data_IF_690876145052
#
_entry.id   IF_690876145052
#
_cell.length_a   1.000
_cell.length_b   1.000
_cell.length_c   1.000
_cell.angle_alpha   90.00
_cell.angle_beta   90.00
_cell.angle_gamma   90.00
#
_symmetry.space_group_name_H-M   'P 1'
#
loop_
_entity.id
_entity.type
_entity.pdbx_description
1 polymer ?
#
# COMPACT_ATOMS: atom_id res chain seq x y z
N UNK A 1 -15.99 -24.75 15.42
CA UNK A 1 -15.42 -23.21 14.80
C UNK A 1 -16.63 -22.89 13.59
N UNK A 2 -17.18 -22.23 13.58
CA UNK A 2 -18.45 -22.39 12.03
C UNK A 2 -17.63 -21.54 10.92
N UNK A 3 -17.40 -22.24 9.69
CA UNK A 3 -16.66 -21.92 8.93
C UNK A 3 -17.44 -20.38 7.71
N UNK A 4 -18.16 -19.78 8.70
CA UNK A 4 -18.92 -19.00 7.83
C UNK A 4 -18.27 -17.93 8.35
N UNK A 5 -17.76 -18.09 9.72
CA UNK A 5 -17.05 -16.69 10.68
C UNK A 5 -15.90 -16.79 10.12
N UNK A 6 -15.10 -17.51 9.73
CA UNK A 6 -13.87 -17.50 9.45
C UNK A 6 -13.39 -16.82 7.81
N UNK A 7 -14.58 -16.70 6.83
CA UNK A 7 -14.76 -16.02 5.71
C UNK A 7 -15.09 -15.16 6.09
N UNK A 8 -16.16 -14.45 7.07
CA UNK A 8 -16.00 -13.25 7.38
C UNK A 8 -14.90 -11.95 7.77
N UNK A 9 -14.69 -12.77 8.31
CA UNK A 9 -13.00 -12.55 8.81
C UNK A 9 -12.03 -12.17 8.11
N UNK A 10 -11.45 -13.36 7.35
CA UNK A 10 -11.16 -13.50 5.71
C UNK A 10 -10.98 -11.74 5.53
N UNK A 11 -12.58 -11.40 4.81
CA UNK A 11 -13.17 -10.76 4.42
C UNK A 11 -12.95 -9.46 4.63
N UNK A 12 -12.94 -8.76 5.83
CA UNK A 12 -12.69 -7.89 7.00
C UNK A 12 -11.52 -7.53 6.69
N UNK A 13 -10.03 -8.31 6.74
CA UNK A 13 -8.47 -8.42 6.76
C UNK A 13 -8.35 -7.89 5.60
N UNK A 14 -9.07 -8.44 4.75
CA UNK A 14 -8.57 -8.09 2.72
C UNK A 14 -9.36 -6.56 2.77
N UNK A 15 -10.37 -5.95 3.49
CA UNK A 15 -10.44 -4.82 3.55
C UNK A 15 -9.63 -3.91 4.32
N UNK A 16 -9.44 -4.07 5.29
CA UNK A 16 -8.38 -3.56 5.79
C UNK A 16 -7.12 -3.58 5.04
N UNK A 17 -6.46 -3.87 4.40
CA UNK A 17 -5.15 -3.89 3.95
C UNK A 17 -5.44 -3.52 2.62
N UNK A 18 -6.37 -3.61 2.15
CA UNK A 18 -6.81 -3.05 0.97
C UNK A 18 -6.98 -0.90 1.58
N UNK A 19 -7.19 -0.81 2.66
CA UNK A 19 -7.83 0.45 2.75
C UNK A 19 -5.77 1.11 2.94
N UNK A 20 -4.65 0.14 3.96
CA UNK A 20 -3.78 0.53 4.29
C UNK A 20 -2.57 1.02 2.88
N UNK A 21 -3.26 -0.09 2.21
CA UNK A 21 -2.25 0.25 0.59
C UNK A 21 -3.12 1.56 0.10
N UNK A 22 -4.19 1.96 -0.06
CA UNK A 22 -4.60 3.05 -0.42
C UNK A 22 -4.57 4.50 0.66
N UNK A 23 -3.78 4.09 1.64
CA UNK A 23 -3.89 5.48 2.24
C UNK A 23 -2.16 5.81 2.05
N UNK A 24 -1.15 4.34 1.69
CA UNK A 24 0.39 5.06 1.30
C UNK A 24 0.07 5.27 0.09
N UNK A 25 -1.21 5.22 -1.01
CA UNK A 25 -0.87 5.71 -2.14
C UNK A 25 -1.42 7.18 -2.40
N UNK A 26 -2.04 7.81 -1.21
CA UNK A 26 -2.69 9.25 -0.67
C UNK A 26 -1.47 9.50 -0.33
N UNK A 27 -0.76 8.74 0.38
CA UNK A 27 0.37 9.60 0.83
C UNK A 27 1.34 10.41 0.35
N UNK A 28 1.78 9.01 -1.23
CA UNK A 28 2.69 9.33 -2.43
C UNK A 28 2.21 10.34 -3.02
N UNK A 29 0.98 10.54 -3.03
CA UNK A 29 0.40 11.52 -4.56
C UNK A 29 0.25 12.88 -3.93
N UNK A 30 0.40 13.23 -2.45
CA UNK A 30 0.33 14.72 -1.64
C UNK A 30 1.86 15.20 -2.19
N UNK A 31 1.75 16.40 -2.77
CA UNK A 31 3.39 16.95 -2.75
C UNK A 31 3.07 18.23 -1.59
N UNK A 32 3.49 17.45 -0.56
CA UNK A 32 3.72 18.68 0.74
C UNK A 32 5.34 19.22 0.57
N UNK A 33 5.48 20.06 0.65
CA UNK A 33 6.57 21.18 0.73
C UNK A 33 6.90 21.16 1.97
N UNK A 34 6.70 20.76 3.37
CA UNK A 34 7.27 20.13 4.32
C UNK A 34 6.29 19.88 5.86
N UNK A 35 6.97 19.47 6.59
CA UNK A 35 5.47 19.35 7.88
C UNK A 35 5.67 17.31 7.62
N UNK A 36 4.49 16.99 8.11
CA UNK A 36 3.67 16.01 8.55
C UNK A 36 3.79 14.85 7.27
N UNK A 37 3.26 15.20 6.22
CA UNK A 37 2.76 14.75 5.06
C UNK A 37 3.95 15.04 4.14
N UNK A 38 5.66 15.45 4.41
CA UNK A 38 6.08 14.76 3.75
C UNK A 38 7.02 13.79 4.29
N UNK A 39 7.07 13.94 5.48
CA UNK A 39 7.35 12.47 6.55
C UNK A 39 6.48 11.52 6.22
N UNK A 40 5.25 11.52 5.88
CA UNK A 40 4.31 10.20 5.13
C UNK A 40 4.79 10.35 4.19
N UNK A 41 4.93 10.78 3.33
CA UNK A 41 5.35 10.48 2.05
C UNK A 41 6.34 9.61 1.63
N UNK A 42 7.44 10.04 2.46
CA UNK A 42 8.70 8.98 2.62
C UNK A 42 8.38 8.07 3.06
N UNK A 43 7.63 7.72 4.16
CA UNK A 43 7.56 6.62 5.11
C UNK A 43 6.42 5.75 3.97
N UNK A 44 5.86 5.99 3.35
CA UNK A 44 4.94 5.11 2.25
C UNK A 44 6.02 4.98 1.37
N UNK A 45 6.42 5.84 0.88
CA UNK A 45 7.73 5.44 -0.35
C UNK A 45 8.45 4.10 -0.24
N UNK A 46 9.72 4.35 0.97
CA UNK A 46 10.26 3.32 1.73
C UNK A 46 9.11 2.02 2.15
N UNK A 47 8.39 1.98 2.22
CA UNK A 47 7.60 0.72 2.68
C UNK A 47 7.15 0.09 1.31
N UNK A 48 6.79 0.89 0.28
CA UNK A 48 6.51 0.31 -0.80
C UNK A 48 7.89 -0.24 -1.64
N UNK A 49 8.98 0.61 -1.59
CA UNK A 49 10.29 0.27 -1.92
C UNK A 49 10.90 -1.60 -1.06
N UNK A 50 10.33 -1.40 0.00
CA UNK A 50 10.99 -2.29 1.11
C UNK A 50 10.46 -3.52 0.55
N UNK A 51 11.26 -4.70 -0.15
CA UNK A 51 11.27 -6.46 -0.12
C UNK A 51 11.16 -7.19 0.71
N UNK A 52 10.83 -6.69 2.41
CA UNK A 52 10.23 -7.21 3.19
C UNK A 52 9.37 -8.31 3.35
N UNK A 53 8.99 -9.05 3.88
CA UNK A 53 7.85 -10.30 3.11
C UNK A 53 7.06 -10.50 4.67
N UNK A 54 7.44 -9.49 6.22
CA UNK A 54 7.19 -9.51 7.20
C UNK A 54 5.44 -9.37 7.83
N UNK A 55 5.20 -9.56 8.28
CA UNK A 55 3.40 -9.28 8.39
C UNK A 55 3.24 -7.67 8.01
N UNK A 56 2.24 -7.37 7.78
CA UNK A 56 2.15 -5.63 7.17
C UNK A 56 3.02 -5.18 6.02
N UNK A 57 4.46 -5.97 5.61
CA UNK A 57 5.26 -5.54 4.55
C UNK A 57 4.28 -5.51 3.38
N UNK A 58 4.68 -4.10 2.32
CA UNK A 58 4.22 -4.51 0.90
C UNK A 58 4.16 -5.77 0.11
N UNK A 59 5.13 -6.37 0.41
CA UNK A 59 5.01 -7.33 -0.59
C UNK A 59 3.87 -8.26 0.39
N UNK A 60 3.68 -8.89 2.11
CA UNK A 60 3.29 -9.22 2.62
C UNK A 60 1.76 -8.88 2.39
N UNK A 61 1.04 -7.04 2.49
CA UNK A 61 -0.21 -6.99 1.72
C UNK A 61 -0.72 -6.96 0.62
N UNK A 62 0.74 -6.82 -0.19
CA UNK A 62 0.25 -7.73 -1.81
C UNK A 62 -0.26 -9.42 -2.22
N UNK A 63 0.23 -10.14 -1.27
CA UNK A 63 0.11 -11.38 -0.98
C UNK A 63 -1.66 -11.64 -0.60
N UNK A 64 -1.36 -10.86 0.92
CA UNK A 64 -2.84 -10.91 1.30
C UNK A 64 -3.96 -10.49 0.06
N UNK A 65 -3.61 -9.80 -0.93
CA UNK A 65 -4.76 -8.49 -1.24
C UNK A 65 -4.54 -9.38 -3.05
N UNK A 66 -4.18 -10.55 -3.10
CA UNK A 66 -3.76 -11.40 -4.33
C UNK A 66 -3.54 -10.45 -5.19
N UNK A 67 -2.88 -9.69 -5.23
CA UNK A 67 -1.96 -9.06 -6.35
C UNK A 67 -0.60 -8.84 -6.43
N UNK A 68 -0.09 -8.82 -7.63
CA UNK A 68 1.39 -8.41 -7.91
C UNK A 68 2.04 -7.66 -7.36
N UNK A 69 3.29 -7.76 -6.38
CA UNK A 69 3.75 -6.48 -5.78
C UNK A 69 4.78 -6.08 -7.26
N UNK A 70 4.96 -6.25 -8.12
CA UNK A 70 6.41 -5.96 -8.65
C UNK A 70 5.61 -4.66 -9.74
N UNK A 71 4.04 -5.67 -10.72
CA UNK A 71 3.07 -4.91 -11.19
C UNK A 71 2.52 -3.71 -10.36
N UNK A 72 2.22 -3.68 -9.40
CA UNK A 72 1.51 -2.44 -8.37
C UNK A 72 2.89 -1.62 -8.38
N UNK A 73 4.00 -1.57 -7.92
CA UNK A 73 5.31 -0.72 -8.22
C UNK A 73 5.26 0.27 -9.23
N UNK A 74 5.05 -0.76 -10.53
CA UNK A 74 5.12 0.02 -11.94
C UNK A 74 4.07 0.65 -11.99
N UNK A 75 2.65 0.28 -11.43
CA UNK A 75 2.01 0.99 -11.74
C UNK A 75 1.79 2.90 -10.85
N UNK A 76 2.51 2.08 -9.73
CA UNK A 76 2.46 3.52 -8.53
C UNK A 76 3.45 4.54 -9.23
N UNK A 77 4.62 3.76 -9.36
CA UNK A 77 5.84 4.46 -10.29
C UNK A 77 5.35 5.52 -11.56
N UNK A 78 4.51 4.81 -12.57
CA UNK A 78 4.45 5.57 -13.64
C UNK A 78 3.41 6.54 -13.40
N UNK A 79 2.23 6.37 -12.34
CA UNK A 79 1.33 7.75 -11.95
C UNK A 79 2.59 8.52 -11.38
N UNK A 80 2.57 8.02 -9.89
CA UNK A 80 3.53 9.08 -9.45
C UNK A 80 4.27 10.26 -10.36
N UNK A 81 5.50 9.49 -11.36
CA UNK A 81 6.43 9.86 -11.80
C UNK A 81 5.50 10.56 -12.72
N UNK A 82 4.18 10.34 -13.47
CA UNK A 82 3.91 10.79 -14.41
C UNK A 82 3.24 12.27 -13.62
N UNK A 83 3.20 12.42 -12.38
CA UNK A 83 2.58 13.96 -11.16
C UNK A 83 3.70 14.68 -11.46
N UNK A 84 5.05 14.11 -11.76
CA UNK A 84 6.13 15.35 -11.50
C UNK A 84 6.91 15.99 -12.14
N UNK A 85 6.24 15.41 -13.64
CA UNK A 85 6.58 16.84 -14.88
C UNK A 85 5.75 16.89 -15.48
N UNK A 86 4.42 17.20 -14.71
CA UNK A 86 3.09 18.07 -14.66
C UNK A 86 3.06 19.31 -14.13
#
# INVERSE_FOLDING_TARGET
MDSRDTNAQARACRKLWAAVLASALRDLQNKPKYGAAASNRHMAQTWIDSDESSPSSFVWVCRVLEIDPERTRTAIYKHVGSMTYA
#
